data_IF_022832174018
#
_entry.id   IF_022832174018
#
_cell.length_a   1.000
_cell.length_b   1.000
_cell.length_c   1.000
_cell.angle_alpha   90.00
_cell.angle_beta   90.00
_cell.angle_gamma   90.00
#
_symmetry.space_group_name_H-M   'P 1'
#
loop_
_entity.id
_entity.type
_entity.pdbx_description
1 polymer ?
#
# COMPACT_ATOMS: atom_id res chain seq x y z
N UNK A 1 18.36 -1.69 -0.53
CA UNK A 1 19.02 -0.31 -1.28
C UNK A 1 17.78 0.43 -2.25
N UNK A 2 17.02 -0.25 -2.81
CA UNK A 2 16.13 0.09 -4.03
C UNK A 2 14.44 0.41 -3.27
N UNK A 3 14.59 0.95 -2.33
CA UNK A 3 13.22 1.14 -1.13
C UNK A 3 12.65 2.12 -2.43
N UNK A 4 11.37 1.73 -2.17
CA UNK A 4 10.02 2.33 -3.30
C UNK A 4 8.65 2.09 -2.49
N UNK A 5 8.09 3.28 -2.92
CA UNK A 5 6.85 3.95 -2.54
C UNK A 5 5.62 3.10 -3.35
N UNK A 6 4.40 2.86 -3.07
CA UNK A 6 3.43 2.26 -3.82
C UNK A 6 1.91 2.87 -3.05
N UNK A 7 1.47 3.50 -3.47
CA UNK A 7 0.60 4.42 -2.46
C UNK A 7 -1.11 3.42 -3.33
N UNK A 8 -1.95 2.86 -2.07
CA UNK A 8 -2.96 1.81 -2.41
C UNK A 8 -4.16 2.25 -1.64
N UNK A 9 -5.53 1.96 -2.00
CA UNK A 9 -6.18 2.08 -0.96
C UNK A 9 -6.27 0.99 -0.37
N UNK A 10 -6.33 0.94 1.09
CA UNK A 10 -6.54 -0.10 2.11
C UNK A 10 -8.16 -0.28 2.52
N UNK A 11 -9.30 -1.70 2.24
CA UNK A 11 -10.26 -1.94 2.49
C UNK A 11 -10.28 -2.75 3.86
N UNK A 12 -10.65 -1.97 4.96
CA UNK A 12 -10.91 -2.99 6.24
C UNK A 12 -12.67 -3.72 6.38
N UNK A 13 -12.11 -4.70 6.46
CA UNK A 13 -13.12 -5.50 6.98
C UNK A 13 -13.53 -5.67 8.24
N UNK A 14 -14.85 -5.52 8.36
CA UNK A 14 -15.73 -5.61 9.77
C UNK A 14 -16.59 -6.54 9.86
N UNK A 15 -16.90 -7.00 8.92
CA UNK A 15 -18.16 -7.94 9.25
C UNK A 15 -17.47 -9.14 9.12
N UNK A 16 -16.85 -10.55 9.37
CA UNK A 16 -16.65 -11.75 9.12
C UNK A 16 -17.40 -12.39 7.95
N UNK A 17 -17.17 -12.76 6.80
CA UNK A 17 -17.64 -13.77 5.73
C UNK A 17 -16.99 -14.49 5.19
N UNK A 18 -17.32 -14.96 4.85
CA UNK A 18 -17.11 -16.11 3.51
C UNK A 18 -18.16 -16.70 2.27
N UNK A 19 -17.36 -16.78 0.70
CA UNK A 19 -18.42 -17.10 -0.04
C UNK A 19 -19.79 -16.29 -0.32
N UNK A 20 -19.23 -14.96 -0.48
CA UNK A 20 -20.66 -14.08 -1.23
C UNK A 20 -20.00 -13.35 -2.13
N UNK A 21 -20.89 -12.32 -2.80
CA UNK A 21 -21.03 -11.67 -4.10
C UNK A 21 -20.32 -10.32 -3.79
N UNK A 22 -20.53 -9.51 -5.25
CA UNK A 22 -19.81 -8.10 -5.03
C UNK A 22 -20.98 -7.41 -4.67
N UNK A 23 -22.30 -8.02 -4.55
CA UNK A 23 -23.32 -6.97 -3.81
C UNK A 23 -23.76 -7.08 -2.61
N UNK A 24 -23.16 -8.28 -1.67
CA UNK A 24 -22.96 -8.56 -0.47
C UNK A 24 -21.53 -8.00 0.14
N UNK A 25 -20.65 -7.69 -0.66
CA UNK A 25 -19.20 -7.14 -0.41
C UNK A 25 -19.36 -6.09 0.60
N UNK A 26 -20.10 -5.05 0.68
CA UNK A 26 -20.61 -3.84 1.18
C UNK A 26 -20.49 -3.96 2.43
N UNK A 27 -21.51 -5.04 2.48
CA UNK A 27 -21.93 -5.58 4.16
C UNK A 27 -20.90 -5.80 4.93
N UNK A 28 -19.31 -6.18 4.51
CA UNK A 28 -18.40 -6.81 5.05
C UNK A 28 -17.58 -5.43 5.16
N UNK A 29 -17.61 -4.48 4.31
CA UNK A 29 -16.08 -3.25 5.24
C UNK A 29 -17.14 -2.30 5.84
N UNK A 30 -15.91 -2.23 6.75
CA UNK A 30 -16.32 -1.02 7.96
C UNK A 30 -15.78 -0.18 7.20
N UNK A 31 -14.37 0.04 6.39
CA UNK A 31 -14.50 1.69 6.43
C UNK A 31 -12.77 0.95 5.48
N UNK A 32 -12.12 2.61 4.71
CA UNK A 32 -11.27 2.44 4.51
C UNK A 32 -10.03 2.74 4.82
N UNK A 33 -9.06 3.22 4.29
CA UNK A 33 -7.57 4.33 5.07
C UNK A 33 -6.51 3.82 4.20
N UNK A 34 -5.31 4.89 3.84
CA UNK A 34 -4.01 4.98 3.32
C UNK A 34 -3.20 3.34 3.50
N UNK A 35 -2.89 3.22 2.37
CA UNK A 35 -1.54 2.53 2.60
C UNK A 35 -0.39 2.29 1.85
N UNK A 36 0.29 2.04 2.62
CA UNK A 36 1.60 2.36 0.85
C UNK A 36 2.63 1.46 1.17
N UNK A 37 2.71 0.52 -0.07
CA UNK A 37 3.19 -0.97 0.22
C UNK A 37 4.63 -0.66 -0.19
N UNK A 38 5.19 -0.44 1.00
CA UNK A 38 6.72 0.16 0.99
C UNK A 38 7.54 -1.44 0.03
N UNK A 39 8.17 -1.32 -0.60
CA UNK A 39 8.94 -2.72 -1.48
C UNK A 39 10.45 -2.39 -1.47
N UNK A 40 10.86 -3.49 -1.25
CA UNK A 40 12.60 -3.47 -1.12
C UNK A 40 12.79 -4.32 -2.93
N UNK A 41 12.91 -3.62 -4.02
CA UNK A 41 13.04 -4.11 -5.33
C UNK A 41 13.91 -4.90 -5.38
N UNK A 42 15.21 -4.76 -4.81
CA UNK A 42 16.24 -5.13 -5.07
C UNK A 42 16.25 -6.70 -4.46
N UNK A 43 14.99 -6.74 -3.58
CA UNK A 43 14.78 -8.35 -2.71
C UNK A 43 13.68 -8.79 -3.91
N UNK A 44 12.64 -8.02 -4.06
CA UNK A 44 11.81 -8.45 -5.01
C UNK A 44 12.58 -9.05 -6.20
N UNK A 45 12.83 -8.31 -7.07
CA UNK A 45 13.29 -9.37 -8.49
C UNK A 45 14.04 -10.21 -7.99
N UNK A 46 14.70 -10.77 -7.14
CA UNK A 46 15.29 -12.21 -6.73
C UNK A 46 14.29 -12.90 -6.19
N UNK A 47 12.90 -12.55 -5.36
CA UNK A 47 11.88 -13.37 -5.33
C UNK A 47 11.47 -13.71 -6.24
N UNK A 48 11.29 -13.17 -7.24
CA UNK A 48 10.35 -12.61 -8.54
C UNK A 48 11.00 -14.43 -9.27
N UNK A 49 12.05 -14.90 -9.74
CA UNK A 49 12.71 -15.62 -9.62
C UNK A 49 11.83 -17.02 -10.11
N UNK A 50 11.54 -17.08 -8.44
CA UNK A 50 10.41 -17.97 -8.08
C UNK A 50 8.94 -18.18 -8.14
N UNK A 51 8.46 -16.52 -8.72
CA UNK A 51 7.22 -16.17 -9.24
C UNK A 51 6.52 -15.86 -7.68
N UNK A 52 7.27 -16.09 -6.96
CA UNK A 52 6.50 -15.57 -5.69
C UNK A 52 7.05 -14.21 -4.98
N UNK A 53 6.43 -13.35 -4.74
CA UNK A 53 7.16 -12.60 -3.72
C UNK A 53 6.39 -11.71 -2.65
N UNK A 54 7.29 -11.77 -0.95
CA UNK A 54 6.56 -11.76 -0.20
C UNK A 54 7.56 -10.87 0.78
N UNK A 55 8.43 -11.59 0.99
CA UNK A 55 9.64 -11.09 2.32
C UNK A 55 10.03 -9.42 1.74
N UNK A 56 10.02 -8.83 0.66
CA UNK A 56 11.04 -8.05 0.19
C UNK A 56 9.65 -6.59 0.07
N UNK A 57 8.19 -6.93 0.86
CA UNK A 57 7.40 -6.13 1.37
C UNK A 57 6.77 -6.36 3.00
N UNK A 58 7.35 -7.84 3.52
CA UNK A 58 7.42 -7.65 4.75
C UNK A 58 8.38 -7.72 5.76
N UNK A 59 9.04 -6.57 5.71
CA UNK A 59 10.21 -5.96 6.50
C UNK A 59 9.83 -5.44 7.44
N UNK A 60 10.45 -5.24 8.69
CA UNK A 60 9.99 -4.10 9.86
C UNK A 60 9.64 -3.13 9.48
N UNK A 61 8.37 -2.29 9.93
CA UNK A 61 8.41 -1.19 9.25
C UNK A 61 7.65 -0.40 8.03
N UNK A 62 7.72 -1.86 6.63
CA UNK A 62 7.00 -1.42 6.01
C UNK A 62 5.49 -1.39 6.25
N UNK A 63 4.96 -1.32 4.97
CA UNK A 63 3.31 -1.30 5.45
C UNK A 63 3.02 -0.19 6.17
N UNK A 64 3.47 1.32 6.06
CA UNK A 64 2.60 2.31 7.19
C UNK A 64 1.28 2.45 6.23
N UNK A 65 0.34 2.42 7.12
CA UNK A 65 -1.73 2.23 7.37
C UNK A 65 -1.96 4.04 8.17
N UNK A 66 -2.67 4.51 7.73
CA UNK A 66 -3.26 5.53 8.42
C UNK A 66 -3.81 6.93 7.49
N UNK A 67 -4.04 7.95 8.41
CA UNK A 67 -4.11 7.81 9.45
C UNK A 67 -4.87 7.53 10.40
N UNK A 68 -6.31 7.29 9.67
CA UNK A 68 -7.51 7.07 10.41
C UNK A 68 -7.66 5.90 9.57
N UNK A 69 -9.00 5.46 10.06
CA UNK A 69 -9.82 4.91 9.15
C UNK A 69 -11.23 5.60 9.40
N UNK A 70 -12.19 5.78 7.53
CA UNK A 70 -12.96 6.41 7.45
C UNK A 70 -13.76 5.40 7.27
N UNK A 71 -15.27 5.36 8.05
CA UNK A 71 -16.29 4.30 7.78
C UNK A 71 -17.11 4.37 6.35
N UNK A 72 -17.22 3.52 6.15
CA UNK A 72 -17.98 3.42 4.77
C UNK A 72 -19.05 3.76 4.39
N UNK A 73 -19.92 4.50 5.66
CA UNK A 73 -21.25 5.48 5.39
C UNK A 73 -20.29 6.97 5.21
N UNK A 74 -19.14 7.57 5.41
CA UNK A 74 -18.62 8.39 5.44
C UNK A 74 -17.91 8.62 3.83
N UNK A 75 -17.46 7.79 2.97
CA UNK A 75 -17.17 7.33 1.58
C UNK A 75 -18.48 6.94 0.61
N UNK A 76 -19.24 8.31 0.41
CA UNK A 76 -19.94 7.61 -1.00
C UNK A 76 -20.04 6.90 -1.66
N UNK A 77 -18.48 7.26 -2.76
CA UNK A 77 -18.27 6.18 -4.00
C UNK A 77 -16.68 6.26 -3.37
N UNK A 78 -16.60 4.67 -3.22
CA UNK A 78 -15.26 4.32 -2.91
C UNK A 78 -14.33 3.82 -4.27
N UNK A 79 -14.96 4.13 -5.90
CA UNK A 79 -14.34 3.82 -6.48
C UNK A 79 -14.57 5.38 -7.37
N UNK A 80 -14.57 6.05 -6.73
CA UNK A 80 -14.38 7.72 -7.26
C UNK A 80 -13.72 8.64 -6.05
N UNK A 81 -12.18 7.93 -5.82
CA UNK A 81 -11.94 8.53 -5.00
C UNK A 81 -10.12 9.06 -5.71
N UNK A 82 -9.84 10.64 -5.92
CA UNK A 82 -8.21 11.03 -6.01
C UNK A 82 -7.53 10.30 -5.01
N UNK A 83 -6.49 9.71 -5.97
CA UNK A 83 -4.92 9.66 -5.08
C UNK A 83 -3.62 10.04 -5.55
N UNK A 84 -3.20 10.55 -4.56
CA UNK A 84 -1.67 11.47 -4.89
C UNK A 84 -1.10 10.61 -3.58
N UNK A 85 0.91 10.79 -4.46
CA UNK A 85 1.69 10.53 -3.18
C UNK A 85 2.94 11.36 -3.34
N UNK A 86 3.41 11.97 -2.55
CA UNK A 86 4.59 12.95 -2.70
C UNK A 86 5.91 12.42 -2.10
N UNK A 87 6.93 13.08 -2.25
CA UNK A 87 8.09 12.52 -1.64
C UNK A 87 8.77 13.79 -1.83
N UNK A 88 9.24 14.41 -0.33
CA UNK A 88 9.73 15.97 -0.22
C UNK A 88 8.95 17.09 -0.94
N UNK A 89 7.76 16.76 -1.05
CA UNK A 89 6.78 17.28 -1.98
C UNK A 89 6.58 17.22 -3.12
N UNK A 90 7.63 16.66 -3.86
CA UNK A 90 7.43 16.33 -5.57
C UNK A 90 6.48 15.12 -5.63
N UNK A 91 5.52 15.99 -6.27
CA UNK A 91 4.26 14.32 -7.32
C UNK A 91 5.52 13.27 -7.80
N UNK A 92 5.11 12.23 -7.12
CA UNK A 92 5.45 11.16 -7.83
C UNK A 92 4.34 9.85 -8.06
N UNK A 93 3.65 9.33 -7.48
CA UNK A 93 2.27 8.85 -7.66
C UNK A 93 0.91 9.90 -8.30
N UNK A 94 0.07 9.54 -9.09
CA UNK A 94 -0.89 10.41 -9.12
C UNK A 94 -2.14 9.25 -9.63
N UNK A 95 -3.20 9.47 -9.44
CA UNK A 95 -4.33 8.15 -9.45
C UNK A 95 -5.43 8.67 -8.90
N UNK A 96 -6.34 7.51 -9.64
CA UNK A 96 -7.96 7.70 -8.94
C UNK A 96 -8.28 6.05 -9.21
N UNK A 97 -9.17 5.66 -8.01
CA UNK A 97 -9.85 4.78 -7.54
C UNK A 97 -10.57 4.28 -8.89
N UNK A 98 -11.41 4.88 -9.72
CA UNK A 98 -11.89 5.00 -10.61
C UNK A 98 -11.71 4.25 -11.82
N UNK A 99 -9.98 4.37 -12.21
CA UNK A 99 -9.17 3.38 -12.85
C UNK A 99 -8.85 2.04 -12.46
N UNK A 100 -8.61 1.85 -11.31
CA UNK A 100 -9.23 0.00 -11.34
C UNK A 100 -9.76 -0.65 -12.17
N UNK A 101 -9.05 -1.81 -12.47
CA UNK A 101 -9.28 -3.09 -13.23
C UNK A 101 -10.34 -3.95 -12.84
N UNK A 102 -10.48 -3.59 -12.10
CA UNK A 102 -11.47 -4.66 -10.87
C UNK A 102 -12.20 -3.87 -9.83
N UNK A 103 -13.25 -3.94 -9.55
CA UNK A 103 -14.14 -2.95 -8.42
C UNK A 103 -13.45 -3.12 -6.79
N UNK A 104 -13.85 -2.37 -6.43
CA UNK A 104 -13.76 -2.50 -4.85
C UNK A 104 -14.88 -3.79 -4.56
N UNK A 105 -15.89 -3.63 -4.55
CA UNK A 105 -16.78 -4.80 -4.05
C UNK A 105 -16.64 -6.58 -5.07
N UNK A 106 -16.16 -6.19 -6.46
CA UNK A 106 -15.43 -7.77 -7.13
C UNK A 106 -14.50 -7.78 -6.24
N UNK A 107 -13.21 -7.38 -5.91
CA UNK A 107 -12.28 -7.74 -4.97
C UNK A 107 -12.29 -8.37 -4.03
N UNK A 108 -13.00 -7.83 -2.90
CA UNK A 108 -13.35 -8.25 -2.11
C UNK A 108 -13.88 -9.43 -2.18
N UNK A 109 -15.00 -9.94 -2.96
CA UNK A 109 -16.11 -11.14 -2.69
C UNK A 109 -14.96 -11.75 -4.23
N UNK A 110 -13.81 -11.47 -4.50
CA UNK A 110 -13.14 -12.58 -5.19
C UNK A 110 -12.27 -12.86 -4.51
N UNK A 111 -11.78 -12.64 -3.17
CA UNK A 111 -10.64 -13.03 -1.83
C UNK A 111 -12.12 -14.02 -0.60
N UNK A 112 -12.92 -13.71 -0.74
CA UNK A 112 -13.90 -14.59 0.07
C UNK A 112 -14.24 -15.63 0.18
N UNK A 113 -13.24 -16.60 -0.36
CA UNK A 113 -13.34 -18.10 -0.49
C UNK A 113 -12.70 -17.84 0.84
N UNK A 114 -11.61 -16.92 1.01
CA UNK A 114 -10.93 -17.37 2.09
C UNK A 114 -11.88 -16.38 3.45
N UNK A 115 -11.70 -17.41 4.57
CA UNK A 115 -12.80 -16.44 5.85
C UNK A 115 -11.99 -14.83 6.30
N UNK A 116 -13.07 -14.25 5.87
CA UNK A 116 -12.98 -12.97 6.76
C UNK A 116 -12.95 -12.78 7.94
N UNK A 117 -11.95 -12.20 9.03
CA UNK A 117 -12.25 -11.80 9.97
C UNK A 117 -12.60 -10.20 10.15
N UNK A 118 -13.21 -9.90 11.23
CA UNK A 118 -12.90 -8.34 11.74
C UNK A 118 -11.74 -7.97 11.76
N UNK A 119 -11.11 -6.96 11.01
CA UNK A 119 -9.97 -6.20 11.22
C UNK A 119 -8.79 -6.61 9.70
N UNK A 120 -9.41 -7.85 8.82
CA UNK A 120 -8.66 -8.27 7.71
C UNK A 120 -8.47 -6.84 7.04
N UNK A 121 -7.60 -6.56 6.52
CA UNK A 121 -7.41 -5.67 5.32
C UNK A 121 -6.76 -5.91 3.88
N UNK A 122 -7.17 -5.63 2.99
CA UNK A 122 -7.25 -6.02 1.58
C UNK A 122 -6.58 -4.35 0.84
N UNK A 123 -5.96 -4.17 0.37
CA UNK A 123 -5.13 -3.30 -0.40
C UNK A 123 -5.49 -3.45 -2.01
N UNK A 124 -5.50 -2.55 -2.53
CA UNK A 124 -6.02 -2.68 -4.20
C UNK A 124 -5.19 -2.36 -5.03
N UNK A 125 -4.07 -2.48 -4.77
CA UNK A 125 -2.73 -2.07 -5.53
C UNK A 125 -2.37 -0.98 -5.93
N UNK A 126 -1.18 -0.69 -6.16
CA UNK A 126 -0.66 0.96 -6.28
C UNK A 126 -1.19 1.45 -7.57
N UNK A 127 -1.22 2.69 -8.07
CA UNK A 127 -1.37 3.61 -8.88
C UNK A 127 0.27 3.90 -9.74
N UNK A 128 -0.09 4.52 -10.80
CA UNK A 128 1.26 4.55 -11.57
C UNK A 128 1.98 5.31 -11.04
N UNK A 129 3.39 5.64 -11.32
CA UNK A 129 4.34 6.72 -10.82
C UNK A 129 5.27 5.86 -9.92
N UNK A 130 5.54 4.39 -9.74
CA UNK A 130 6.56 3.70 -8.84
C UNK A 130 7.86 4.30 -9.21
N UNK A 131 8.86 4.16 -8.80
CA UNK A 131 10.10 4.47 -8.52
C UNK A 131 10.94 3.43 -9.79
N UNK A 132 10.55 1.98 -9.43
CA UNK A 132 10.75 0.89 -10.52
C UNK A 132 10.66 1.62 -11.89
N UNK A 133 9.45 1.57 -12.31
CA UNK A 133 9.30 2.15 -13.82
C UNK A 133 9.73 3.24 -14.13
N UNK A 134 10.39 4.03 -13.17
CA UNK A 134 10.84 5.47 -14.07
C UNK A 134 12.02 5.43 -14.66
N UNK A 135 12.20 5.93 -15.78
CA UNK A 135 13.49 6.01 -17.02
C UNK A 135 14.82 5.39 -15.92
N UNK A 136 15.05 6.29 -14.76
CA UNK A 136 16.05 6.32 -13.87
C UNK A 136 15.46 6.12 -12.49
N UNK A 137 15.35 4.40 -12.37
CA UNK A 137 15.35 4.39 -10.81
C UNK A 137 15.50 5.06 -9.98
N UNK A 138 17.07 4.78 -9.91
CA UNK A 138 17.96 5.36 -9.05
C UNK A 138 17.22 6.74 -8.41
N UNK A 139 17.10 7.84 -9.16
CA UNK A 139 16.57 9.04 -8.81
C UNK A 139 15.70 9.26 -8.42
N UNK A 140 14.99 8.06 -8.14
CA UNK A 140 13.32 7.87 -7.51
C UNK A 140 13.08 7.23 -6.08
N UNK A 141 14.42 5.84 -6.03
CA UNK A 141 14.18 4.86 -4.71
C UNK A 141 14.34 6.26 -3.50
N UNK A 142 13.61 5.79 -2.63
CA UNK A 142 13.75 6.71 -0.77
C UNK A 142 15.38 6.24 -0.60
N UNK A 143 15.44 7.49 -0.36
CA UNK A 143 16.64 7.79 0.94
C UNK A 143 16.27 8.16 2.20
N UNK A 144 17.33 7.27 3.27
CA UNK A 144 17.13 8.47 4.44
C UNK A 144 17.33 10.25 4.44
N UNK A 145 16.28 10.64 5.01
CA UNK A 145 15.56 11.86 5.22
C UNK A 145 14.87 12.19 4.66
N UNK A 146 14.40 11.28 3.57
CA UNK A 146 12.92 11.69 2.72
C UNK A 146 11.80 11.76 3.36
N UNK A 147 10.52 12.58 2.93
CA UNK A 147 9.51 12.80 3.49
C UNK A 147 8.85 12.02 2.27
N UNK A 148 7.74 10.95 3.01
CA UNK A 148 6.73 10.46 1.73
C UNK A 148 5.22 11.39 2.58
N UNK A 149 4.39 11.72 1.41
CA UNK A 149 2.89 12.30 1.82
C UNK A 149 1.83 11.53 0.44
N UNK A 150 1.09 10.71 1.74
CA UNK A 150 0.06 9.90 0.69
C UNK A 150 -1.42 10.08 1.16
N UNK A 151 -1.77 11.08 0.40
CA UNK A 151 -2.99 11.26 0.04
C UNK A 151 -4.04 10.72 -0.38
N UNK A 152 -4.87 10.37 0.03
CA UNK A 152 -6.76 9.53 -0.97
C UNK A 152 -7.55 10.79 -0.38
N UNK A 153 -8.23 11.20 -1.13
CA UNK A 153 -9.56 11.99 -1.37
C UNK A 153 -10.73 11.44 -0.18
N UNK A 154 -11.01 12.41 0.81
CA UNK A 154 -12.09 11.94 1.92
C UNK A 154 -11.60 11.24 3.33
N UNK A 155 -10.18 10.29 3.15
CA UNK A 155 -9.40 9.66 3.99
C UNK A 155 -8.30 11.00 4.49
N UNK A 156 -7.62 11.53 3.74
CA UNK A 156 -6.33 12.38 4.61
C UNK A 156 -5.07 12.41 4.14
N UNK A 157 -4.34 12.52 4.83
CA UNK A 157 -2.59 12.51 4.18
C UNK A 157 -1.75 11.80 5.59
N UNK A 158 -1.34 10.24 4.88
CA UNK A 158 -0.48 9.59 5.93
C UNK A 158 1.08 9.84 5.19
N UNK A 159 1.56 10.74 6.35
CA UNK A 159 3.18 11.20 6.50
C UNK A 159 4.02 10.34 7.06
N UNK A 160 5.20 9.56 6.18
CA UNK A 160 6.18 8.99 6.84
C UNK A 160 7.41 9.50 6.84
N UNK A 161 8.52 9.73 7.69
CA UNK A 161 9.61 9.72 7.23
C UNK A 161 10.40 8.52 6.99
N UNK A 162 11.86 8.73 6.25
CA UNK A 162 12.64 7.84 5.77
C UNK A 162 13.55 8.14 6.45
N UNK A 163 14.01 7.31 7.55
CA UNK A 163 15.08 6.90 8.16
C UNK A 163 16.27 6.00 7.86
N UNK A 164 17.37 6.44 8.12
CA UNK A 164 19.02 5.41 8.19
C UNK A 164 18.68 4.00 8.88
N UNK A 165 19.05 3.13 9.07
CA UNK A 165 18.89 1.85 10.15
C UNK A 165 19.77 2.19 10.93
N UNK A 166 20.89 3.26 11.03
CA UNK A 166 21.90 3.71 12.12
C UNK A 166 21.34 4.82 13.14
N UNK A 167 19.78 5.69 12.42
CA UNK A 167 19.09 6.37 13.00
C UNK A 167 17.73 5.61 13.69
N UNK A 168 17.70 4.35 13.49
CA UNK A 168 16.58 3.42 13.78
C UNK A 168 17.00 2.91 14.77
N UNK A 169 18.57 2.30 14.92
CA UNK A 169 18.36 1.37 15.78
C UNK A 169 20.05 1.49 16.63
N UNK A 170 20.22 2.46 16.39
CA UNK A 170 21.51 3.00 17.30
C UNK A 170 22.97 2.40 16.57
N UNK A 171 23.07 1.50 15.84
CA UNK A 171 23.94 0.41 15.08
C UNK A 171 24.22 0.56 13.60
N UNK A 172 24.93 0.09 13.19
CA UNK A 172 25.02 -0.02 11.65
C UNK A 172 24.24 -1.18 10.98
N UNK A 173 23.44 -1.29 9.98
CA UNK A 173 23.02 -2.48 9.29
C UNK A 173 23.92 -3.36 9.41
N UNK A 174 23.21 -5.16 9.40
CA UNK A 174 23.71 -6.01 9.59
C UNK A 174 24.37 -6.16 8.18
N UNK A 175 25.94 -7.06 7.61
CA UNK A 175 25.70 -7.34 6.14
C UNK A 175 25.05 -8.00 5.90
N UNK A 176 24.81 -7.50 4.80
CA UNK A 176 23.82 -8.99 3.98
C UNK A 176 24.73 -10.22 3.51
N UNK A 177 23.85 -11.27 3.95
CA UNK A 177 23.88 -12.59 3.72
C UNK A 177 23.44 -12.99 1.96
N UNK A 178 24.35 -13.05 1.32
CA UNK A 178 23.87 -12.88 0.15
C UNK A 178 23.54 -14.71 -0.16
N UNK A 179 22.73 -15.14 -0.42
CA UNK A 179 21.66 -16.31 -0.48
C UNK A 179 21.95 -16.60 -2.02
#
# INVERSE_FOLDING_TARGET
KELDYELELAVIIGKPGKFFGPEEALEHIAGFTIFNDITARDIQRKEMESGVFSFSKGIDTFCPIGPWIVTADEIPDMQNLAMELRVNGDVRQVGHTKQMRVSIPHLVAYHSPQIYSAGDIITTGTVSGVAAVQPNPFDFYLQPGDVMEAQIEGIGVLRNPVISWQDAYGRPAPERVDW
#
